data_IF_280407785654
#
_entry.id   IF_280407785654
#
_cell.length_a   1.000
_cell.length_b   1.000
_cell.length_c   1.000
_cell.angle_alpha   90.00
_cell.angle_beta   90.00
_cell.angle_gamma   90.00
#
_symmetry.space_group_name_H-M   'P 1'
#
loop_
_entity.id
_entity.type
_entity.pdbx_description
1 polymer ?
#
# COMPACT_ATOMS: atom_id res chain seq x y z
N UNK A 1 -6.27 -3.76 2.43
CA UNK A 1 -7.49 -3.85 2.31
C UNK A 1 -7.98 -3.96 3.52
N UNK A 2 -7.32 -4.38 4.56
CA UNK A 2 -8.28 -4.45 5.56
C UNK A 2 -8.63 -5.75 5.66
N UNK A 3 -9.18 -6.70 6.49
CA UNK A 3 -10.00 -8.03 6.97
C UNK A 3 -10.78 -8.00 5.69
N UNK A 4 -11.63 -7.04 5.14
CA UNK A 4 -13.04 -7.16 4.05
C UNK A 4 -12.26 -7.23 2.56
N UNK A 5 -10.86 -6.70 2.60
CA UNK A 5 -10.07 -6.94 1.32
C UNK A 5 -10.07 -5.37 0.58
N UNK A 6 -9.96 -5.23 -0.55
CA UNK A 6 -9.82 -3.96 -1.49
C UNK A 6 -10.27 -4.35 -2.87
N UNK A 7 -11.40 -4.66 -3.22
CA UNK A 7 -12.10 -5.14 -4.48
C UNK A 7 -11.61 -4.36 -5.44
N UNK A 8 -11.62 -3.11 -5.91
CA UNK A 8 -10.79 -2.76 -7.22
C UNK A 8 -9.18 -3.20 -7.49
N UNK A 9 -8.61 -3.08 -5.89
CA UNK A 9 -6.84 -3.80 -6.42
C UNK A 9 -6.77 -5.29 -6.72
N UNK A 10 -8.04 -5.67 -5.90
CA UNK A 10 -7.93 -7.55 -7.06
C UNK A 10 -8.27 -7.30 -8.10
N UNK A 11 -9.55 -6.62 -8.35
CA UNK A 11 -8.90 -7.04 -9.93
C UNK A 11 -8.21 -6.16 -11.23
N UNK A 12 -7.96 -4.85 -10.51
CA UNK A 12 -7.04 -4.24 -11.50
C UNK A 12 -5.39 -5.11 -11.45
N UNK A 13 -4.81 -5.15 -9.95
CA UNK A 13 -3.48 -5.71 -10.32
C UNK A 13 -3.19 -6.81 -10.93
N UNK A 14 -3.84 -8.09 -10.89
CA UNK A 14 -3.52 -9.40 -11.54
C UNK A 14 -3.33 -8.54 -13.22
N UNK A 15 -4.06 -8.27 -13.94
CA UNK A 15 -3.84 -7.44 -14.98
C UNK A 15 -2.97 -6.89 -15.62
N UNK A 16 -2.21 -5.69 -14.76
CA UNK A 16 -1.44 -4.57 -14.61
C UNK A 16 -0.37 -5.33 -14.85
N UNK A 17 0.22 -6.61 -13.47
CA UNK A 17 1.17 -7.14 -13.85
C UNK A 17 1.19 -8.18 -14.79
N UNK A 18 0.59 -8.85 -15.24
CA UNK A 18 0.23 -9.73 -16.70
C UNK A 18 1.30 -8.61 -17.53
N UNK A 19 0.64 -7.76 -17.85
CA UNK A 19 1.20 -6.92 -18.64
C UNK A 19 2.88 -6.65 -18.60
N UNK A 20 3.37 -6.18 -17.34
CA UNK A 20 4.55 -5.84 -17.04
C UNK A 20 5.31 -7.41 -17.60
N UNK A 21 4.45 -8.63 -16.74
CA UNK A 21 5.12 -9.80 -17.11
C UNK A 21 6.15 -9.94 -18.60
N UNK A 22 4.57 -9.50 -19.49
CA UNK A 22 4.96 -9.93 -21.17
C UNK A 22 5.92 -9.06 -21.53
N UNK A 23 6.39 -8.04 -21.03
CA UNK A 23 6.99 -6.76 -21.30
C UNK A 23 9.45 -6.66 -20.57
N UNK A 24 8.89 -7.84 -19.62
CA UNK A 24 10.39 -7.65 -19.03
C UNK A 24 11.02 -8.77 -18.37
N UNK A 25 12.48 -9.12 -18.58
CA UNK A 25 12.47 -10.38 -18.52
C UNK A 25 13.00 -10.33 -16.29
N UNK A 26 12.20 -10.02 -15.74
CA UNK A 26 12.45 -9.93 -14.07
C UNK A 26 11.41 -9.72 -13.60
N UNK A 27 11.58 -10.88 -12.47
CA UNK A 27 10.50 -11.27 -12.02
C UNK A 27 10.16 -10.27 -10.72
N UNK A 28 8.74 -9.90 -10.63
CA UNK A 28 8.24 -9.26 -9.70
C UNK A 28 7.76 -10.50 -8.97
N UNK A 29 7.82 -10.60 -7.36
CA UNK A 29 7.56 -11.05 -6.44
C UNK A 29 6.28 -9.82 -5.77
N UNK A 30 5.43 -10.64 -5.35
CA UNK A 30 4.00 -10.16 -4.96
C UNK A 30 3.36 -10.88 -3.83
N UNK A 31 2.96 -10.06 -2.62
CA UNK A 31 2.19 -10.83 -1.54
C UNK A 31 0.94 -10.29 -1.34
N UNK A 32 -0.06 -11.07 -2.03
CA UNK A 32 -1.16 -9.78 -2.15
C UNK A 32 -2.24 -10.80 -0.90
N UNK A 33 -2.92 -9.65 -0.07
CA UNK A 33 -3.89 -9.96 0.65
C UNK A 33 -5.26 -9.69 0.07
N UNK A 34 -6.45 -10.51 0.10
CA UNK A 34 -7.50 -10.36 -0.95
C UNK A 34 -8.32 -9.98 -0.09
N UNK A 35 -8.76 -10.64 0.62
CA UNK A 35 -9.48 -10.16 2.10
C UNK A 35 -10.56 -12.16 1.83
N UNK A 36 -11.39 -11.60 3.21
CA UNK A 36 -12.24 -13.09 3.02
C UNK A 36 -13.06 -13.40 1.60
N UNK A 37 -13.01 -14.88 1.04
CA UNK A 37 -13.65 -15.21 -0.19
C UNK A 37 -13.52 -14.27 -1.25
N UNK A 38 -12.56 -14.08 -1.13
CA UNK A 38 -11.73 -13.59 -2.47
C UNK A 38 -10.51 -14.09 -3.40
N UNK A 39 -9.99 -14.75 -2.55
CA UNK A 39 -8.61 -15.45 -2.72
C UNK A 39 -8.77 -16.20 -4.56
N UNK A 40 -9.57 -16.99 -4.09
CA UNK A 40 -9.75 -17.89 -5.24
C UNK A 40 -10.33 -17.20 -7.01
N UNK A 41 -10.77 -15.89 -6.60
CA UNK A 41 -11.30 -15.47 -7.97
C UNK A 41 -9.77 -14.79 -7.90
N UNK A 42 -8.89 -13.98 -7.43
CA UNK A 42 -7.55 -13.02 -7.78
C UNK A 42 -6.70 -14.48 -8.04
N UNK A 43 -6.84 -15.50 -7.16
CA UNK A 43 -5.62 -16.67 -7.89
C UNK A 43 -5.86 -16.63 -9.40
N UNK A 44 -7.60 -16.95 -9.69
CA UNK A 44 -8.00 -17.12 -11.51
C UNK A 44 -7.27 -16.24 -11.91
N UNK A 45 -7.34 -15.24 -11.75
CA UNK A 45 -6.85 -13.79 -12.45
C UNK A 45 -4.98 -13.52 -12.82
N UNK A 46 -4.55 -13.94 -11.38
CA UNK A 46 -3.11 -13.94 -11.86
C UNK A 46 -2.79 -15.05 -12.27
N UNK A 47 -3.42 -16.04 -12.70
CA UNK A 47 -2.88 -17.20 -13.40
C UNK A 47 -1.85 -18.22 -13.21
N UNK A 48 -0.59 -17.91 -14.63
CA UNK A 48 0.41 -18.24 -14.64
C UNK A 48 1.68 -17.77 -13.81
N UNK A 49 0.79 -16.48 -13.45
CA UNK A 49 1.64 -15.58 -12.00
C UNK A 49 2.58 -16.01 -11.43
N UNK A 50 1.49 -17.22 -10.85
CA UNK A 50 1.25 -17.74 -9.51
C UNK A 50 2.14 -18.80 -9.37
N UNK A 51 3.00 -19.04 -10.21
CA UNK A 51 4.15 -19.97 -10.08
C UNK A 51 5.27 -19.33 -10.57
N UNK A 52 5.27 -17.35 -10.80
CA UNK A 52 6.62 -16.75 -11.07
C UNK A 52 6.57 -16.00 -9.48
N UNK A 53 6.48 -16.42 -8.53
CA UNK A 53 6.46 -15.14 -7.58
C UNK A 53 5.35 -14.43 -6.66
N UNK A 54 4.16 -15.02 -7.44
CA UNK A 54 3.09 -14.43 -6.67
C UNK A 54 2.68 -14.94 -5.45
N UNK A 55 2.09 -14.66 -4.56
CA UNK A 55 1.77 -15.06 -3.37
C UNK A 55 -0.03 -14.60 -3.12
N UNK A 56 -0.85 -15.74 -2.88
CA UNK A 56 -2.16 -14.74 -2.91
C UNK A 56 -2.66 -15.81 -1.34
N UNK A 57 -2.79 -14.89 -0.33
CA UNK A 57 -4.05 -15.08 0.93
C UNK A 57 -4.92 -14.26 1.11
N UNK A 58 -6.00 -14.80 2.17
CA UNK A 58 -7.15 -13.77 2.31
C UNK A 58 -6.69 -12.90 3.51
N UNK A 59 -5.71 -13.27 4.80
CA UNK A 59 -5.48 -12.42 5.09
C UNK A 59 -3.49 -12.59 5.36
N UNK A 60 -2.86 -11.51 5.96
CA UNK A 60 -1.39 -11.59 6.12
C UNK A 60 -1.90 -11.42 8.49
N UNK A 61 -1.03 -12.42 8.42
CA UNK A 61 -1.16 -12.24 9.88
C UNK A 61 -0.25 -11.49 10.74
N UNK A 62 1.53 -11.22 10.43
CA UNK A 62 2.23 -10.76 10.48
C UNK A 62 2.53 -9.27 9.24
N UNK A 63 1.83 -8.61 9.63
CA UNK A 63 1.95 -7.51 8.85
C UNK A 63 3.90 -7.02 8.92
N UNK A 64 3.94 -6.63 10.28
CA UNK A 64 5.84 -6.59 10.01
C UNK A 64 6.68 -7.36 9.28
N UNK A 65 6.27 -8.60 8.90
CA UNK A 65 6.91 -9.40 8.21
C UNK A 65 6.79 -8.75 6.54
N UNK A 66 5.17 -8.84 6.60
CA UNK A 66 4.84 -7.99 5.36
C UNK A 66 5.71 -6.64 4.73
N UNK A 67 6.05 -5.57 5.60
CA UNK A 67 6.35 -4.45 5.56
C UNK A 67 7.57 -4.84 5.55
N UNK A 68 8.36 -5.48 6.20
CA UNK A 68 9.78 -5.77 5.65
C UNK A 68 10.29 -6.53 4.63
N UNK A 69 9.33 -7.16 4.79
CA UNK A 69 9.77 -7.53 2.50
C UNK A 69 9.68 -7.01 1.34
N UNK A 70 8.52 -6.04 1.79
CA UNK A 70 7.74 -4.93 0.71
C UNK A 70 8.77 -4.13 0.25
N UNK A 71 9.47 -3.97 -0.97
CA UNK A 71 9.79 -2.78 -1.47
C UNK A 71 9.03 -1.78 -1.94
N UNK A 72 7.93 -2.07 -2.16
CA UNK A 72 6.24 -0.67 -2.65
C UNK A 72 5.02 -1.49 -2.22
N UNK A 73 4.65 -0.71 -1.43
CA UNK A 73 2.85 -1.27 -1.20
C UNK A 73 1.91 -0.34 -1.74
N UNK A 74 0.99 -1.38 -2.22
CA UNK A 74 0.02 -0.84 -2.48
C UNK A 74 -1.17 -1.40 -1.64
N UNK A 75 -1.69 -0.10 -1.33
CA UNK A 75 -3.28 -0.49 -0.08
C UNK A 75 -3.94 1.02 -0.31
N UNK A 76 -5.45 0.84 0.79
CA UNK A 76 -5.94 1.67 1.18
C UNK A 76 -5.23 2.82 2.22
N UNK A 77 -6.05 3.75 2.46
CA UNK A 77 -5.50 4.89 3.12
C UNK A 77 -5.92 5.34 5.07
N UNK A 78 -6.20 3.85 5.41
CA UNK A 78 -6.43 3.61 7.00
C UNK A 78 -5.84 4.72 8.06
N UNK A 79 -5.56 5.10 8.77
CA UNK A 79 -4.69 5.93 9.37
C UNK A 79 -3.58 5.14 9.83
N UNK A 80 -4.25 3.67 10.75
CA UNK A 80 -3.44 2.70 11.19
C UNK A 80 -2.46 2.33 10.09
N UNK A 81 -2.40 1.98 8.78
CA UNK A 81 -1.80 1.56 7.62
C UNK A 81 -0.64 2.57 7.03
N UNK A 82 -1.16 3.46 7.51
CA UNK A 82 -0.24 5.07 6.99
C UNK A 82 0.75 5.13 8.31
N UNK A 83 -0.23 5.06 9.02
CA UNK A 83 1.42 5.33 10.38
C UNK A 83 2.02 4.03 10.48
N UNK A 84 1.74 2.86 10.08
CA UNK A 84 2.95 1.52 9.52
C UNK A 84 3.59 1.61 9.16
N UNK A 85 3.10 2.04 7.64
CA UNK A 85 4.22 2.84 6.40
C UNK A 85 5.30 3.58 6.99
N UNK A 86 4.57 4.62 7.75
CA UNK A 86 5.75 5.76 7.78
C UNK A 86 6.80 4.60 8.66
N UNK A 87 6.34 4.21 9.75
CA UNK A 87 7.52 3.90 10.87
C UNK A 87 8.12 3.26 10.11
N UNK A 88 8.11 1.72 9.15
CA UNK A 88 8.73 1.04 8.43
C UNK A 88 9.16 1.47 7.24
N UNK A 89 9.11 3.00 7.26
CA UNK A 89 9.78 3.82 6.07
C UNK A 89 9.45 2.94 4.39
N UNK A 90 8.15 2.29 4.35
CA UNK A 90 7.65 1.77 3.05
C UNK A 90 7.48 3.01 2.13
N UNK A 91 7.78 3.13 0.68
CA UNK A 91 7.13 3.53 -0.29
C UNK A 91 5.75 2.99 -0.99
N UNK A 92 4.66 3.79 -0.94
CA UNK A 92 3.16 3.52 -1.48
C UNK A 92 3.16 4.03 -2.57
N UNK A 93 2.00 3.67 -3.17
CA UNK A 93 0.82 3.81 -3.65
C UNK A 93 -0.21 3.34 -3.20
N UNK A 94 -0.87 4.80 -3.04
CA UNK A 94 -2.10 4.67 -1.98
C UNK A 94 -3.56 5.36 -2.82
N UNK A 95 -3.96 4.23 -2.31
CA UNK A 95 -5.76 4.18 -2.65
C UNK A 95 -6.89 4.67 -1.96
N UNK A 96 -7.49 5.74 -1.59
CA UNK A 96 -8.47 6.44 -0.87
C UNK A 96 -9.80 5.24 -1.29
N UNK A 97 -10.30 5.47 -0.36
CA UNK A 97 -11.43 4.52 -0.15
C UNK A 97 -12.84 5.63 -0.50
N UNK A 98 -13.20 5.70 -1.80
CA UNK A 98 -14.30 6.86 -2.34
C UNK A 98 -15.39 6.76 -1.43
N UNK A 99 -16.03 7.88 -1.30
CA UNK A 99 -17.32 8.50 -0.73
C UNK A 99 -17.18 7.81 0.67
N UNK A 100 -15.62 8.31 1.05
CA UNK A 100 -15.36 7.42 3.09
C UNK A 100 -16.16 9.09 3.35
N UNK A 101 -16.46 8.87 4.88
CA UNK A 101 -17.49 10.24 5.29
C UNK A 101 -16.20 11.24 5.47
N UNK A 102 -16.16 12.73 5.19
CA UNK A 102 -15.59 13.65 4.99
C UNK A 102 -14.02 13.58 4.43
N UNK A 103 -13.70 12.70 3.49
CA UNK A 103 -13.33 11.93 2.80
C UNK A 103 -11.45 12.06 3.92
N UNK A 104 -11.88 11.26 4.74
CA UNK A 104 -10.87 11.31 5.49
C UNK A 104 -9.52 10.54 5.01
N UNK A 105 -9.86 9.36 4.24
CA UNK A 105 -8.46 8.67 3.60
C UNK A 105 -7.69 9.18 2.19
N UNK A 106 -8.64 9.89 2.03
CA UNK A 106 -7.69 11.36 1.20
C UNK A 106 -6.87 11.91 1.61
N UNK A 107 -7.34 12.66 3.52
CA UNK A 107 -6.28 13.65 3.76
C UNK A 107 -5.37 12.60 4.97
N UNK A 108 -5.57 11.20 5.12
CA UNK A 108 -4.93 10.45 5.74
C UNK A 108 -3.35 10.21 4.89
N UNK A 109 -4.10 10.09 3.65
CA UNK A 109 -3.08 9.81 2.70
C UNK A 109 -1.97 10.75 1.95
N UNK A 110 -2.31 12.49 2.62
CA UNK A 110 -1.60 13.11 2.16
C UNK A 110 -0.68 13.24 3.23
N UNK A 111 -0.84 12.66 4.62
CA UNK A 111 0.14 12.96 5.60
C UNK A 111 1.67 11.96 4.74
N UNK A 112 1.63 11.12 3.92
CA UNK A 112 2.76 10.92 3.25
C UNK A 112 3.16 11.21 1.88
N UNK A 113 1.82 11.63 1.17
CA UNK A 113 2.12 12.26 -0.46
C UNK A 113 2.65 13.39 -0.09
N UNK A 114 2.42 14.23 0.91
CA UNK A 114 2.67 15.72 0.29
C UNK A 114 4.39 15.77 1.02
N UNK A 115 4.91 14.79 1.53
CA UNK A 115 6.37 14.40 2.15
C UNK A 115 6.86 13.61 0.82
N UNK A 116 6.06 13.39 -0.27
CA UNK A 116 6.88 12.52 -1.28
C UNK A 116 7.22 11.06 -1.01
N UNK A 117 6.49 10.65 0.72
CA UNK A 117 6.61 9.17 0.73
C UNK A 117 6.15 8.59 0.11
N UNK A 118 4.36 8.77 -0.56
CA UNK A 118 3.89 7.61 -1.47
C UNK A 118 3.68 8.44 -2.71
N UNK A 119 2.64 7.80 -3.17
CA UNK A 119 2.08 8.32 -4.84
C UNK A 119 0.51 7.97 -4.19
N UNK A 120 -0.21 9.14 -5.04
CA UNK A 120 -1.83 9.27 -4.63
C UNK A 120 -2.59 8.78 -6.16
N UNK A 121 -2.97 7.38 -6.11
CA UNK A 121 -3.74 7.12 -6.92
C UNK A 121 -5.39 6.93 -6.45
N UNK A 122 -6.63 8.21 -7.26
CA UNK A 122 -7.55 7.78 -6.92
C UNK A 122 -8.07 6.79 -7.13
N UNK A 123 -9.34 5.95 -6.69
CA UNK A 123 -10.36 4.45 -7.23
C UNK A 123 -10.81 5.07 -8.53
N UNK A 124 -11.12 6.43 -8.91
CA UNK A 124 -11.36 6.84 -10.21
C UNK A 124 -10.43 6.47 -11.56
N UNK A 125 -9.25 6.77 -11.17
CA UNK A 125 -8.45 6.58 -12.36
C UNK A 125 -7.67 5.26 -12.07
N UNK A 126 -7.87 4.43 -11.25
CA UNK A 126 -7.31 3.12 -11.28
C UNK A 126 -7.68 2.36 -12.16
N UNK A 127 -6.75 1.55 -13.18
CA UNK A 127 -6.86 0.51 -14.10
C UNK A 127 -6.20 0.07 -14.14
N UNK A 128 -6.10 -1.04 -15.10
CA UNK A 128 -4.91 -1.62 -15.41
C UNK A 128 -3.73 -0.83 -16.47
N UNK A 129 -3.72 -0.39 -16.97
CA UNK A 129 -2.85 0.83 -17.35
C UNK A 129 -2.46 1.88 -16.64
N UNK A 130 -2.49 2.68 -15.67
CA UNK A 130 -2.20 3.15 -14.60
C UNK A 130 -1.79 2.73 -13.86
N UNK A 131 -2.04 1.23 -12.91
CA UNK A 131 -1.13 0.76 -12.18
C UNK A 131 0.22 0.39 -12.73
N UNK A 132 0.04 -0.05 -14.26
CA UNK A 132 1.14 -1.01 -14.61
C UNK A 132 2.22 0.24 -15.15
N UNK A 133 1.38 1.54 -15.23
CA UNK A 133 2.79 2.72 -15.71
C UNK A 133 3.68 3.13 -14.09
N UNK A 134 2.36 3.13 -13.13
CA UNK A 134 3.47 3.48 -12.12
C UNK A 134 4.10 2.49 -11.78
N UNK A 135 4.09 0.96 -11.62
CA UNK A 135 5.00 0.14 -11.24
C UNK A 135 6.12 0.04 -12.40
N UNK A 136 6.16 0.21 -13.72
CA UNK A 136 6.17 0.69 -14.55
C UNK A 136 7.78 1.30 -14.47
N UNK A 137 7.58 2.50 -13.74
CA UNK A 137 8.19 4.14 -13.31
C UNK A 137 9.21 3.45 -12.68
N UNK A 138 8.29 3.30 -11.56
CA UNK A 138 9.27 2.52 -9.99
C UNK A 138 10.30 1.64 -10.39
N UNK A 139 10.03 0.41 -11.57
CA UNK A 139 10.98 -0.56 -11.57
C UNK A 139 11.95 -0.06 -12.41
N UNK A 140 11.74 1.43 -13.32
CA UNK A 140 12.71 1.80 -13.55
C UNK A 140 13.47 2.95 -12.83
N UNK A 141 13.16 3.40 -11.62
CA UNK A 141 13.91 4.89 -11.04
C UNK A 141 14.07 3.96 -9.64
N UNK A 142 14.71 3.14 -9.29
CA UNK A 142 14.67 2.34 -8.33
C UNK A 142 15.23 3.05 -7.09
N UNK A 143 16.22 4.76 -7.68
CA UNK A 143 16.54 5.80 -6.88
C UNK A 143 15.59 6.53 -6.15
N UNK A 144 13.99 6.49 -6.76
CA UNK A 144 13.22 7.20 -6.57
C UNK A 144 12.38 6.56 -5.34
N UNK A 145 12.54 4.67 -5.51
CA UNK A 145 12.08 4.40 -4.24
C UNK A 145 12.75 4.67 -2.87
N UNK A 146 13.85 4.50 -2.86
CA UNK A 146 14.68 4.83 -1.71
C UNK A 146 14.52 6.64 -1.57
N UNK A 147 14.44 7.23 -2.12
CA UNK A 147 13.96 8.64 -1.53
C UNK A 147 12.68 8.34 -1.01
N UNK A 148 11.21 7.84 -1.38
CA UNK A 148 10.30 7.80 -1.46
C UNK A 148 9.96 7.29 0.46
N UNK A 149 11.37 5.85 0.78
CA UNK A 149 11.35 5.08 1.87
C UNK A 149 11.81 6.45 2.92
N UNK A 150 12.84 7.23 2.44
CA UNK A 150 13.54 7.87 3.33
C UNK A 150 12.66 9.19 4.00
N UNK A 151 11.49 9.43 2.66
CA UNK A 151 10.80 10.76 3.16
C UNK A 151 9.50 10.02 3.90
N UNK A 152 8.99 8.69 3.77
CA UNK A 152 7.88 8.16 4.58
C UNK A 152 8.58 7.72 5.98
N UNK A 153 9.64 7.05 6.07
CA UNK A 153 10.28 7.36 7.80
C UNK A 153 10.29 8.72 8.30
N UNK A 154 10.82 9.62 7.87
CA UNK A 154 10.84 10.72 8.41
C UNK A 154 9.63 11.66 8.43
N UNK A 155 8.48 11.24 8.21
CA UNK A 155 7.06 11.46 8.26
C UNK A 155 6.44 10.27 9.66
N UNK A 156 7.63 9.15 10.20
CA UNK A 156 7.18 8.75 11.27
C UNK A 156 6.64 9.72 12.57
N UNK A 157 6.30 9.34 13.83
CA UNK A 157 5.94 9.81 14.79
C UNK A 157 5.80 8.85 15.74
N UNK A 158 6.78 8.26 15.71
CA UNK A 158 7.68 6.75 16.69
C UNK A 158 6.99 7.17 18.34
N UNK A 159 6.86 8.70 19.01
CA UNK A 159 6.66 9.49 20.22
C UNK A 159 5.39 9.20 20.48
N UNK A 160 4.34 9.21 19.38
CA UNK A 160 2.72 9.33 19.56
C UNK A 160 2.39 8.81 20.42
N UNK A 161 2.36 8.23 20.91
CA UNK A 161 1.93 7.59 22.15
C UNK A 161 2.05 8.41 23.29
N UNK A 162 3.57 8.38 23.89
CA UNK A 162 4.20 9.29 24.88
C UNK A 162 3.27 10.80 24.66
N UNK A 163 3.20 11.61 23.90
CA UNK A 163 2.45 12.37 23.42
C UNK A 163 1.06 12.57 23.67
N UNK A 164 0.45 11.07 23.42
CA UNK A 164 -0.93 11.56 23.78
C UNK A 164 -1.33 11.21 25.31
N UNK A 165 -0.52 10.49 26.03
CA UNK A 165 -0.24 10.35 27.49
C UNK A 165 0.30 11.82 28.30
N UNK A 166 1.09 12.52 27.75
CA UNK A 166 1.56 13.46 28.29
C UNK A 166 0.13 14.62 28.04
N UNK A 167 -0.53 14.41 26.62
CA UNK A 167 -1.97 15.74 26.81
C UNK A 167 -2.50 14.92 27.94
N UNK A 168 -3.31 14.36 27.94
CA UNK A 168 -4.10 13.38 28.93
C UNK A 168 -3.60 13.70 30.26
N UNK A 169 -2.35 14.37 30.64
CA UNK A 169 -2.34 14.11 32.04
C UNK A 169 -2.29 15.74 32.41
N UNK A 170 -2.02 16.38 31.12
CA UNK A 170 -2.38 17.95 31.54
C UNK A 170 -3.63 18.35 31.63
N UNK A 171 -4.42 17.52 30.95
CA UNK A 171 -6.01 17.94 31.15
C UNK A 171 -6.51 17.36 32.44
N UNK A 172 -5.60 16.66 33.21
CA UNK A 172 -6.26 15.77 34.15
C UNK A 172 -5.83 17.08 35.39
N UNK A 173 -4.54 17.41 35.26
CA UNK A 173 -3.64 18.53 36.75
C UNK A 173 -3.51 20.05 35.98
N UNK A 174 -4.75 20.31 35.01
CA UNK A 174 -5.25 21.44 34.49
C UNK A 174 -6.87 22.07 35.60
#
# INVERSE_FOLDING_TARGET
GGSLGARPINEVLPGALQSLAQTRNRAIEVWHQTGDGHDADVRRRYGKLLEQGVRVVTFIEDMAEAYAWADLVLCRCGALTIAELAIMGRPSILVPLPHAIDDHQTANAHALTDRGGATLLRQSDMNEQSVQDLLRDFLLNPQRLSAMAAAAFAAASPDATERVSDCCEELLYA
#
